data_IF_025261646979
#
_entry.id   IF_025261646979
#
_cell.length_a   1.000
_cell.length_b   1.000
_cell.length_c   1.000
_cell.angle_alpha   90.00
_cell.angle_beta   90.00
_cell.angle_gamma   90.00
#
_symmetry.space_group_name_H-M   'P 1'
#
loop_
_entity.id
_entity.type
_entity.pdbx_description
1 polymer ?
#
# COMPACT_ATOMS: atom_id res chain seq x y z
N UNK A 1 8.92 -0.08 0.60
CA UNK A 1 9.13 -1.54 1.27
C UNK A 1 10.47 -1.77 1.09
N UNK A 2 11.50 -2.28 2.35
CA UNK A 2 12.88 -2.48 1.99
C UNK A 2 12.98 -4.38 2.81
N UNK A 3 13.98 -4.66 2.03
CA UNK A 3 13.94 -5.91 2.47
C UNK A 3 14.86 -6.16 3.74
N UNK A 4 14.48 -6.20 4.83
CA UNK A 4 14.93 -6.40 5.90
C UNK A 4 16.37 -6.91 6.42
N UNK A 5 16.77 -7.77 5.55
CA UNK A 5 18.13 -9.04 5.50
C UNK A 5 19.16 -8.44 4.54
N UNK A 6 19.11 -7.97 3.57
CA UNK A 6 19.54 -6.90 2.36
C UNK A 6 19.95 -5.62 2.68
N UNK A 7 19.16 -4.84 2.62
CA UNK A 7 18.80 -3.38 2.77
C UNK A 7 18.22 -3.16 1.46
N UNK A 8 18.09 -4.23 0.55
CA UNK A 8 17.28 -3.63 -0.76
C UNK A 8 16.11 -3.08 -1.01
N UNK A 9 15.88 -1.83 -1.58
CA UNK A 9 14.42 -1.45 -1.90
C UNK A 9 13.91 -2.34 -2.62
N UNK A 10 12.45 -2.83 -2.64
CA UNK A 10 11.69 -3.34 -3.26
C UNK A 10 10.58 -2.90 -4.05
N UNK A 11 10.15 -1.65 -3.40
CA UNK A 11 9.06 -0.94 -3.81
C UNK A 11 8.94 0.40 -2.89
N UNK A 12 7.68 0.36 -3.02
CA UNK A 12 6.52 1.64 -2.12
C UNK A 12 4.94 1.07 -2.41
N UNK A 13 4.12 0.71 -0.99
CA UNK A 13 2.68 -0.06 -0.98
C UNK A 13 1.94 1.69 -0.06
N UNK A 14 0.77 2.10 -0.11
CA UNK A 14 0.53 3.14 0.45
C UNK A 14 -1.20 3.19 -0.15
N UNK A 15 -2.04 4.02 1.26
CA UNK A 15 -3.39 4.61 0.94
C UNK A 15 -3.13 5.91 0.96
N UNK A 16 -4.07 6.33 -0.49
CA UNK A 16 -4.53 7.59 0.05
C UNK A 16 -5.75 8.05 -0.03
N UNK A 17 -6.22 9.25 0.92
CA UNK A 17 -7.82 9.46 1.00
C UNK A 17 -7.78 10.48 -0.23
N UNK A 18 -8.82 9.73 -0.89
CA UNK A 18 -9.33 10.60 -2.34
C UNK A 18 -10.27 11.21 -2.28
N UNK A 19 -10.21 13.01 -1.87
CA UNK A 19 -11.28 13.71 -1.72
C UNK A 19 -11.85 14.39 -2.67
N UNK A 20 -11.23 14.25 -3.66
CA UNK A 20 -11.59 14.56 -5.06
C UNK A 20 -12.53 13.36 -5.82
N UNK A 21 -13.49 14.04 -6.86
CA UNK A 21 -14.29 13.18 -7.63
C UNK A 21 -13.76 12.46 -8.56
N UNK A 22 -13.56 11.00 -8.54
CA UNK A 22 -12.96 9.99 -9.24
C UNK A 22 -13.92 8.81 -9.53
N UNK A 23 -13.73 8.99 -11.34
CA UNK A 23 -15.48 8.00 -11.53
C UNK A 23 -16.62 8.18 -10.84
N UNK A 24 -17.13 9.14 -10.81
CA UNK A 24 -18.63 9.56 -9.71
C UNK A 24 -18.28 9.01 -8.00
N UNK A 25 -16.90 8.49 -7.47
CA UNK A 25 -16.70 8.39 -6.40
C UNK A 25 -15.85 9.58 -5.52
N UNK A 26 -16.24 9.77 -4.49
CA UNK A 26 -15.48 10.77 -3.50
C UNK A 26 -15.37 10.18 -2.17
N UNK A 27 -14.50 10.60 -1.32
CA UNK A 27 -13.90 10.37 0.41
C UNK A 27 -13.92 8.72 -0.08
N UNK A 28 -13.12 8.09 -0.26
CA UNK A 28 -12.31 6.87 -0.71
C UNK A 28 -10.91 6.50 -0.21
N UNK A 29 -10.50 5.93 0.52
CA UNK A 29 -9.45 5.13 0.17
C UNK A 29 -8.86 4.29 -0.66
N UNK A 30 -7.89 4.97 -1.30
CA UNK A 30 -7.13 4.18 -2.24
C UNK A 30 -6.35 3.75 -2.11
N UNK A 31 -5.70 2.43 -2.53
CA UNK A 31 -4.60 1.59 -2.13
C UNK A 31 -3.57 1.07 -3.44
N UNK A 32 -2.73 1.73 -3.55
CA UNK A 32 -2.05 1.23 -4.43
C UNK A 32 -0.23 1.08 -4.35
N UNK A 33 0.27 0.14 -4.98
CA UNK A 33 1.86 -0.52 -4.71
C UNK A 33 2.30 -0.50 -6.36
N UNK A 34 3.63 -0.16 -5.82
CA UNK A 34 4.60 -0.33 -6.96
C UNK A 34 6.48 -1.31 -6.85
N UNK A 35 6.55 -2.16 -7.09
CA UNK A 35 7.45 -2.80 -6.90
C UNK A 35 8.51 -3.09 -8.02
N UNK A 36 9.61 -3.11 -8.28
CA UNK A 36 10.34 -3.46 -8.71
C UNK A 36 10.61 -4.92 -10.00
N UNK A 37 10.51 -4.96 -10.87
CA UNK A 37 10.37 -6.42 -11.81
C UNK A 37 10.70 -7.85 -11.16
N UNK A 38 11.93 -7.43 -10.64
CA UNK A 38 13.09 -8.51 -9.55
C UNK A 38 11.72 -9.20 -8.69
N UNK A 39 11.58 -8.32 -7.84
CA UNK A 39 10.55 -8.74 -6.56
C UNK A 39 9.17 -9.32 -6.82
N UNK A 40 8.46 -9.04 -8.56
CA UNK A 40 7.52 -10.08 -9.00
C UNK A 40 7.21 -11.24 -8.62
N UNK A 41 5.59 -11.72 -8.36
CA UNK A 41 5.51 -13.41 -7.87
C UNK A 41 5.67 -13.57 -6.85
N UNK A 42 6.16 -12.85 -5.98
CA UNK A 42 7.30 -13.11 -4.36
C UNK A 42 5.98 -13.10 -2.90
N UNK A 43 4.82 -12.46 -3.51
CA UNK A 43 3.94 -12.18 -2.46
C UNK A 43 3.92 -10.93 -1.80
N UNK A 44 5.02 -10.02 -1.86
CA UNK A 44 5.41 -8.50 -1.36
C UNK A 44 4.11 -7.53 -1.49
N UNK A 45 3.39 -7.92 -2.84
CA UNK A 45 2.51 -6.48 -3.00
C UNK A 45 1.84 -6.92 -1.94
N UNK A 46 1.12 -8.38 -1.83
CA UNK A 46 -0.09 -8.63 -0.88
C UNK A 46 0.32 -8.64 0.44
N UNK A 47 1.52 -8.68 0.72
CA UNK A 47 1.76 -8.64 2.36
C UNK A 47 1.28 -7.46 2.74
N UNK A 48 2.61 -6.60 2.04
CA UNK A 48 2.45 -4.44 2.70
C UNK A 48 0.69 -4.50 2.07
N UNK A 49 0.07 -4.87 1.27
CA UNK A 49 -1.20 -4.57 1.51
C UNK A 49 -1.84 -4.34 2.44
N UNK A 50 -2.12 -5.81 2.67
CA UNK A 50 -2.82 -5.79 4.44
C UNK A 50 -1.96 -5.29 5.51
N UNK A 51 -0.64 -5.29 5.26
CA UNK A 51 0.07 -4.40 6.51
C UNK A 51 -0.59 -2.80 6.19
N UNK A 52 -0.66 -2.21 5.13
CA UNK A 52 -0.85 -0.94 5.22
C UNK A 52 -2.74 -0.66 5.49
N UNK A 53 -3.53 -1.22 4.80
CA UNK A 53 -5.12 -1.66 5.56
C UNK A 53 -5.32 -1.86 7.08
N UNK A 54 -3.88 -2.97 7.62
CA UNK A 54 -4.58 -3.14 8.96
C UNK A 54 -3.72 -1.81 10.23
N UNK A 55 -3.00 -1.29 9.51
CA UNK A 55 -2.24 0.01 9.80
C UNK A 55 -3.62 1.24 9.91
N UNK A 56 -4.12 1.64 8.82
CA UNK A 56 -4.94 2.12 8.72
C UNK A 56 -5.90 2.35 9.40
N UNK A 57 -6.69 1.08 9.84
CA UNK A 57 -7.81 0.71 10.10
C UNK A 57 -7.91 0.85 11.54
N UNK A 58 -6.79 -0.04 11.94
CA UNK A 58 -6.54 -0.41 13.24
C UNK A 58 -5.60 0.15 14.67
N UNK A 59 -4.43 1.07 14.19
CA UNK A 59 -3.65 2.03 14.82
C UNK A 59 -4.10 3.44 14.67
N UNK A 60 -4.40 3.79 13.28
CA UNK A 60 -4.52 5.57 13.25
C UNK A 60 -6.11 5.92 13.42
N UNK A 61 -7.12 4.70 13.64
CA UNK A 61 -8.39 5.55 13.30
C UNK A 61 -8.93 5.54 12.24
N UNK A 62 -8.95 5.31 10.80
CA UNK A 62 -9.02 5.09 9.70
C UNK A 62 -10.82 4.89 9.70
N UNK A 63 -11.56 5.99 9.95
CA UNK A 63 -13.01 6.10 9.65
C UNK A 63 -13.74 4.94 9.07
#
# INVERSE_FOLDING_TARGET
>A
MINKNTGEFIGWTGLQFVTESINSHKNFYDLGYRLLKKFWGQGFATESAFASIDYVFNKIGGI
#
